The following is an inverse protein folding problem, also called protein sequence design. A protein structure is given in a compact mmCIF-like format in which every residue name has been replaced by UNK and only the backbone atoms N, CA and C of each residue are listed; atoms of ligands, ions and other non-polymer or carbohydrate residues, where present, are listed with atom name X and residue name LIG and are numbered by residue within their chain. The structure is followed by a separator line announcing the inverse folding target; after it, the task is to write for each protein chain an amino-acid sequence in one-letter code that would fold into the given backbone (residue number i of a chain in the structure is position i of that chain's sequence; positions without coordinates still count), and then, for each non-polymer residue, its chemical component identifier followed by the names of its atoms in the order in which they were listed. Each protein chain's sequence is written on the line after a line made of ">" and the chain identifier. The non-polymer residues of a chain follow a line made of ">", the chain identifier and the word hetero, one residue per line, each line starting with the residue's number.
data_IF_497233937949
#
_entry.id   IF_497233937949
#
_cell.length_a   1.000
_cell.length_b   1.000
_cell.length_c   1.000
_cell.angle_alpha   90.00
_cell.angle_beta   90.00
_cell.angle_gamma   90.00
#
_symmetry.space_group_name_H-M   'P 1'
#
loop_
_entity.id
_entity.type
_entity.pdbx_description
1 polymer ?
#
# COMPACT_ATOMS: atom_id res chain seq x y z
N UNK A 1 16.90 -15.20 53.58
CA UNK A 1 17.71 -16.79 53.42
C UNK A 1 16.16 -17.33 52.44
N UNK A 2 16.32 -18.22 51.38
CA UNK A 2 15.69 -18.27 50.34
C UNK A 2 14.80 -18.27 49.45
N UNK A 3 14.77 -18.68 48.02
CA UNK A 3 14.45 -17.94 47.27
C UNK A 3 14.98 -18.50 45.66
N UNK A 4 15.42 -19.57 45.60
CA UNK A 4 16.22 -20.17 44.15
C UNK A 4 15.04 -20.13 43.11
N UNK A 5 15.56 -19.41 42.01
CA UNK A 5 14.53 -20.26 41.06
C UNK A 5 15.72 -19.72 39.43
N UNK A 6 16.14 -20.62 39.01
CA UNK A 6 16.00 -21.16 37.70
C UNK A 6 17.27 -19.92 36.42
N UNK A 7 18.36 -20.30 36.33
CA UNK A 7 19.02 -19.88 35.03
C UNK A 7 18.40 -20.32 33.73
N UNK A 8 17.55 -19.36 33.02
CA UNK A 8 16.87 -19.65 31.76
C UNK A 8 18.66 -18.42 30.52
N UNK A 9 19.89 -19.40 30.42
CA UNK A 9 20.19 -18.49 29.29
C UNK A 9 19.75 -18.74 28.27
N UNK A 10 19.01 -17.51 27.63
CA UNK A 10 18.29 -17.21 26.31
C UNK A 10 19.80 -16.53 25.47
N UNK A 11 20.34 -17.81 24.80
CA UNK A 11 21.26 -17.42 23.33
C UNK A 11 20.45 -16.38 22.76
N UNK A 12 21.06 -15.57 22.55
CA UNK A 12 21.03 -14.72 21.46
C UNK A 12 19.87 -14.80 20.07
N UNK A 13 19.23 -13.89 20.00
CA UNK A 13 19.14 -12.35 19.57
C UNK A 13 17.94 -12.04 19.47
N UNK A 14 17.49 -11.25 20.55
CA UNK A 14 16.41 -10.31 20.41
C UNK A 14 16.39 -8.95 19.81
N UNK A 15 16.42 -9.61 18.38
CA UNK A 15 16.08 -7.88 17.28
C UNK A 15 14.84 -7.59 17.76
N UNK A 16 14.82 -5.85 18.77
CA UNK A 16 13.47 -5.57 18.50
C UNK A 16 12.88 -5.16 17.62
N UNK A 17 12.29 -5.78 17.21
CA UNK A 17 11.26 -5.37 16.09
C UNK A 17 11.51 -4.00 15.46
N UNK A 18 11.50 -3.45 14.23
CA UNK A 18 12.07 -2.04 14.14
C UNK A 18 10.92 -1.99 13.38
N UNK A 19 9.91 -1.65 13.64
CA UNK A 19 8.76 -1.40 12.84
C UNK A 19 8.25 -0.05 12.70
N UNK A 20 8.80 0.15 12.20
CA UNK A 20 8.89 2.15 12.53
C UNK A 20 9.59 2.88 10.63
N UNK A 21 10.41 1.76 10.74
CA UNK A 21 11.75 2.43 9.50
C UNK A 21 11.67 1.29 8.21
N UNK A 22 11.00 0.14 8.60
CA UNK A 22 10.84 -0.81 7.27
C UNK A 22 9.19 -0.48 6.47
N UNK A 23 9.08 0.78 6.99
CA UNK A 23 7.15 0.77 6.55
C UNK A 23 7.46 2.12 5.32
N UNK A 24 8.32 2.88 5.85
CA UNK A 24 8.60 4.43 5.10
C UNK A 24 9.41 3.96 3.51
N UNK A 25 10.52 2.97 3.76
CA UNK A 25 11.37 3.18 2.49
C UNK A 25 10.49 2.17 1.35
N UNK A 26 9.59 1.03 2.33
CA UNK A 26 8.33 0.54 0.99
C UNK A 26 7.28 1.41 0.54
N UNK A 27 7.19 2.52 1.55
CA UNK A 27 5.75 2.97 1.23
C UNK A 27 6.64 4.47 0.07
N UNK A 28 7.88 4.99 0.30
CA UNK A 28 8.00 6.12 -0.94
C UNK A 28 8.71 5.15 -2.55
N UNK A 29 9.27 3.39 -2.17
CA UNK A 29 9.77 2.71 -3.14
C UNK A 29 8.17 2.58 -4.02
N UNK A 30 6.92 1.96 -3.32
CA UNK A 30 5.93 2.10 -3.86
C UNK A 30 4.98 2.83 -4.66
N UNK A 31 5.18 4.28 -3.76
CA UNK A 31 4.96 5.47 -4.46
C UNK A 31 5.03 5.99 -6.23
N UNK A 32 6.87 5.65 -6.04
CA UNK A 32 7.96 5.86 -7.15
C UNK A 32 7.15 4.55 -8.65
N UNK A 33 7.13 3.79 -7.85
CA UNK A 33 6.20 2.89 -8.90
C UNK A 33 5.18 2.90 -9.36
N UNK A 34 4.08 3.43 -8.52
CA UNK A 34 3.28 4.29 -9.00
C UNK A 34 2.89 5.74 -10.03
N UNK A 35 4.20 5.72 -10.30
CA UNK A 35 4.40 7.03 -10.46
C UNK A 35 3.73 8.43 -9.72
N UNK A 36 3.95 8.32 -8.36
CA UNK A 36 3.24 9.04 -7.20
C UNK A 36 4.33 9.52 -6.55
N UNK A 37 3.85 10.53 -5.76
CA UNK A 37 4.75 11.06 -4.94
C UNK A 37 4.29 10.76 -3.11
N UNK A 38 5.31 10.16 -2.60
CA UNK A 38 5.60 9.47 -1.01
C UNK A 38 3.73 10.18 -0.44
N UNK A 39 3.61 11.79 -0.49
CA UNK A 39 2.85 12.60 0.54
C UNK A 39 1.66 11.86 -0.42
N UNK A 40 1.07 11.69 -1.70
CA UNK A 40 -0.10 11.49 -2.29
C UNK A 40 -0.55 10.10 -1.90
N UNK A 41 0.41 9.48 -1.45
CA UNK A 41 0.04 7.58 -0.77
C UNK A 41 -0.01 7.81 0.92
N UNK A 42 0.61 8.77 1.26
CA UNK A 42 0.71 8.57 2.62
C UNK A 42 -1.30 8.60 3.45
N UNK A 43 -1.88 9.44 2.73
CA UNK A 43 -2.93 9.85 2.98
C UNK A 43 -4.08 8.29 2.76
N UNK A 44 -3.50 7.49 2.00
CA UNK A 44 -3.86 5.76 2.12
C UNK A 44 -3.41 4.86 2.81
N UNK A 45 -2.13 5.42 3.34
CA UNK A 45 -1.27 4.17 4.37
C UNK A 45 -2.13 4.95 5.83
N UNK A 46 -2.20 6.06 5.83
CA UNK A 46 -3.14 6.59 7.18
C UNK A 46 -4.18 6.51 7.60
N UNK A 47 -5.11 6.37 6.67
CA UNK A 47 -6.29 6.80 6.53
C UNK A 47 -6.94 5.10 6.33
N UNK A 48 -6.51 4.58 5.13
CA UNK A 48 -7.78 3.08 4.99
C UNK A 48 -6.78 2.62 5.77
N UNK A 49 -5.75 2.49 6.56
CA UNK A 49 -4.92 0.95 6.65
C UNK A 49 -4.57 -0.25 6.11
N UNK A 50 -4.29 0.32 4.79
CA UNK A 50 -3.59 -0.59 3.90
C UNK A 50 -2.40 -1.04 3.98
N UNK A 51 -2.44 -2.00 3.57
CA UNK A 51 -0.71 -3.38 3.83
C UNK A 51 -0.30 -2.96 2.41
N UNK A 52 1.21 -3.66 2.42
CA UNK A 52 1.95 -3.36 1.56
C UNK A 52 1.16 -4.48 0.25
N UNK A 53 0.55 -5.65 0.71
CA UNK A 53 0.17 -6.15 -0.31
C UNK A 53 -1.40 -5.97 -0.75
N UNK A 54 -1.79 -4.84 -0.29
CA UNK A 54 -2.70 -4.40 -0.81
C UNK A 54 -2.53 -3.67 -2.34
N UNK A 55 -1.30 -2.96 -1.72
CA UNK A 55 -0.84 -2.10 -2.44
C UNK A 55 0.14 -2.41 -4.07
N UNK A 56 0.43 -3.75 -3.08
CA UNK A 56 1.12 -4.80 -4.93
C UNK A 56 0.37 -4.69 -5.63
N UNK A 57 -1.24 -5.47 -4.99
CA UNK A 57 -2.48 -5.51 -5.91
C UNK A 57 -2.76 -4.88 -6.33
N UNK A 58 -2.93 -3.27 -5.79
CA UNK A 58 -3.33 -2.11 -6.51
C UNK A 58 -2.43 -1.89 -7.96
N UNK A 59 -0.95 -2.03 -7.94
CA UNK A 59 -0.50 -1.87 -8.73
C UNK A 59 0.05 -2.97 -9.72
N UNK A 60 -0.30 -4.12 -9.65
CA UNK A 60 -0.20 -5.44 -10.44
C UNK A 60 -1.64 -4.82 -11.08
N UNK A 61 -3.09 -4.67 -10.36
CA UNK A 61 -4.08 -4.60 -11.81
C UNK A 61 -4.02 -3.53 -12.63
N UNK A 62 -3.30 -2.00 -12.02
CA UNK A 62 -2.69 -0.83 -12.54
C UNK A 62 -1.95 -1.36 -13.77
N UNK A 63 -1.00 -1.91 -13.66
CA UNK A 63 0.40 -2.36 -14.81
C UNK A 63 -0.22 -3.09 -15.50
N UNK A 64 -1.32 -4.02 -15.58
CA UNK A 64 -2.32 -5.10 -16.75
C UNK A 64 -2.74 -4.12 -17.15
N UNK A 65 -3.65 -3.26 -16.33
CA UNK A 65 -4.84 -2.36 -17.62
C UNK A 65 -3.70 -1.11 -18.58
N UNK A 66 -2.80 -0.50 -17.55
CA UNK A 66 -2.00 0.35 -18.24
C UNK A 66 -1.03 0.40 -19.09
N UNK A 67 -0.48 -0.95 -19.06
CA UNK A 67 0.79 -1.72 -19.35
C UNK A 67 1.85 -1.45 -18.74
N UNK A 68 1.83 -1.24 -17.52
CA UNK A 68 2.99 -1.07 -16.84
C UNK A 68 3.94 0.47 -17.10
N UNK A 69 3.29 0.89 -17.41
CA UNK A 69 4.05 2.74 -17.69
C UNK A 69 3.58 3.56 -16.62
N UNK A 70 4.48 3.83 -16.03
CA UNK A 70 4.44 4.36 -14.63
C UNK A 70 3.68 5.87 -14.84
N UNK A 71 3.67 6.72 -15.55
CA UNK A 71 3.05 8.07 -16.20
C UNK A 71 1.52 7.60 -16.21
N UNK A 72 1.47 6.54 -17.32
CA UNK A 72 -0.21 6.11 -17.19
C UNK A 72 -0.84 5.43 -16.35
N UNK A 73 0.24 5.38 -15.35
CA UNK A 73 -0.61 4.62 -14.18
C UNK A 73 -1.00 5.51 -13.29
N UNK A 74 0.06 6.34 -13.14
CA UNK A 74 -0.37 7.74 -12.01
C UNK A 74 -0.95 8.87 -12.95
N UNK A 75 -1.45 9.00 -13.36
CA UNK A 75 -2.38 9.91 -14.80
C UNK A 75 -4.04 9.50 -14.63
N UNK A 76 -3.98 8.38 -14.95
CA UNK A 76 -5.05 7.59 -14.28
C UNK A 76 -5.31 7.47 -13.00
N UNK A 77 -4.70 7.56 -12.26
CA UNK A 77 -5.01 7.60 -10.71
C UNK A 77 -5.62 9.15 -9.92
N UNK A 78 -4.75 9.91 -10.89
CA UNK A 78 -4.93 11.50 -10.57
C UNK A 78 -6.23 11.79 -11.05
N UNK A 79 -6.72 11.09 -12.05
CA UNK A 79 -7.83 11.73 -13.33
C UNK A 79 -9.02 11.60 -12.80
N UNK A 80 -9.96 12.38 -12.57
CA UNK A 80 -11.58 11.59 -12.27
C UNK A 80 -11.82 10.65 -13.23
N UNK A 81 -12.18 9.59 -12.29
CA UNK A 81 -13.05 8.64 -13.30
C UNK A 81 -14.49 8.33 -13.03
N UNK A 82 -15.16 8.82 -13.90
CA UNK A 82 -16.83 8.69 -14.16
C UNK A 82 -17.00 7.73 -13.83
N UNK A 83 -16.62 6.66 -13.93
CA UNK A 83 -17.20 5.06 -13.18
C UNK A 83 -17.39 5.39 -11.71
N UNK A 84 -16.56 6.27 -10.83
CA UNK A 84 -16.12 6.28 -9.62
C UNK A 84 -16.40 7.63 -8.93
N UNK A 85 -16.95 8.64 -9.77
CA UNK A 85 -17.41 9.87 -9.75
C UNK A 85 -16.05 10.60 -8.70
N UNK A 86 -14.75 10.05 -8.82
CA UNK A 86 -14.10 10.71 -8.38
C UNK A 86 -12.53 10.27 -8.59
N UNK A 87 -11.11 10.94 -8.40
CA UNK A 87 -10.16 10.57 -8.61
C UNK A 87 -9.77 9.08 -7.65
N UNK A 88 -9.42 8.40 -8.22
CA UNK A 88 -9.13 7.08 -7.63
C UNK A 88 -7.70 7.06 -6.52
N UNK A 89 -7.39 8.12 -6.31
CA UNK A 89 -6.21 8.66 -5.36
C UNK A 89 -7.03 8.81 -4.29
N UNK A 90 -7.93 9.69 -4.19
CA UNK A 90 -8.85 10.54 -3.43
C UNK A 90 -9.90 8.83 -2.65
N UNK A 91 -9.98 7.93 -3.35
CA UNK A 91 -10.67 6.94 -2.66
C UNK A 91 -9.94 6.02 -2.07
N UNK A 92 -8.91 5.82 -2.64
CA UNK A 92 -8.09 5.03 -1.91
C UNK A 92 -7.22 5.57 -0.72
N UNK A 93 -7.69 6.43 -0.47
CA UNK A 93 -7.65 7.20 1.35
C UNK A 93 -8.75 6.51 1.90
N UNK A 94 -9.77 5.33 1.40
CA UNK A 94 -10.40 4.73 2.13
C UNK A 94 -10.28 3.15 2.23
N UNK A 95 -11.05 2.68 2.47
CA UNK A 95 -10.77 0.77 2.53
C UNK A 95 -11.77 1.01 1.48
N UNK A 96 -13.35 1.02 1.65
CA UNK A 96 -13.88 1.26 0.70
C UNK A 96 -13.71 1.89 -0.79
N UNK A 97 -13.08 2.81 -0.72
CA UNK A 97 -12.94 3.26 -1.85
C UNK A 97 -11.46 2.66 -2.75
N UNK A 98 -11.22 1.69 -1.84
CA UNK A 98 -9.64 1.30 -2.61
C UNK A 98 -10.75 -0.31 -3.20
N UNK A 99 -11.32 -0.67 -2.25
CA UNK A 99 -11.91 -1.85 -3.25
C UNK A 99 -12.80 -1.76 -4.18
N UNK A 100 -13.35 -0.35 -4.60
CA UNK A 100 -13.83 0.33 -5.47
C UNK A 100 -13.10 0.49 -6.88
N UNK A 101 -12.56 1.01 -6.53
CA UNK A 101 -11.11 1.45 -7.41
C UNK A 101 -10.27 0.04 -8.06
N UNK A 102 -9.97 -1.10 -7.10
CA UNK A 102 -9.95 -2.18 -7.80
C UNK A 102 -10.74 -3.13 -8.43
N UNK A 103 -12.11 -3.06 -7.87
CA UNK A 103 -13.11 -3.55 -8.61
C UNK A 103 -13.39 -2.85 -10.02
N UNK A 104 -13.17 -1.36 -10.58
CA UNK A 104 -13.15 -0.66 -11.26
C UNK A 104 -12.39 -1.66 -12.65
N UNK A 105 -11.11 -1.90 -12.10
CA UNK A 105 -10.05 -1.80 -12.85
C UNK A 105 -9.77 -2.94 -13.25
N UNK A 106 -10.80 -4.59 -12.47
CA UNK A 106 -11.02 -5.95 -12.94
C UNK A 106 -12.14 -5.89 -13.96
N UNK A 107 -12.79 -4.53 -14.15
CA UNK A 107 -14.48 -4.66 -14.67
C UNK A 107 -13.70 -4.33 -16.26
N UNK A 108 -12.81 -3.75 -16.26
CA UNK A 108 -11.82 -3.19 -17.40
C UNK A 108 -10.93 -4.00 -17.93
N UNK A 109 -10.51 -4.45 -17.05
CA UNK A 109 -9.79 -6.45 -17.55
C UNK A 109 -10.58 -7.54 -18.29
N UNK A 110 -11.81 -7.50 -17.78
CA UNK A 110 -12.93 -8.31 -18.27
C UNK A 110 -13.17 -8.29 -19.54
N UNK A 111 -13.20 -7.22 -19.54
CA UNK A 111 -13.93 -6.53 -21.22
C UNK A 111 -13.04 -6.83 -22.63
#
# INVERSE_FOLDING_TARGET
>A
MEGKRVSMKFSGIWRPSNMGNETLSDRISMAGELGLEESELTGAYDAAHLTNEDLEALRSVLAKNMGGDRENMAHWLRTENSQLGAAPLDLVKTHEGFESVVACLERILNR
#
